data_IF_663881311325
#
_entry.id   IF_663881311325
#
_cell.length_a   1.000
_cell.length_b   1.000
_cell.length_c   1.000
_cell.angle_alpha   90.00
_cell.angle_beta   90.00
_cell.angle_gamma   90.00
#
_symmetry.space_group_name_H-M   'P 1'
#
loop_
_entity.id
_entity.type
_entity.pdbx_description
1 polymer ?
#
# COMPACT_ATOMS: atom_id res chain seq x y z
N UNK A 1 58.95 64.44 -11.66
CA UNK A 1 57.40 64.62 -11.71
C UNK A 1 57.11 62.81 -11.97
N UNK A 2 55.84 61.74 -11.95
CA UNK A 2 55.34 61.24 -11.91
C UNK A 2 55.22 60.10 -10.54
N UNK A 3 54.50 60.05 -9.64
CA UNK A 3 54.01 59.38 -8.15
C UNK A 3 53.60 58.00 -8.80
N UNK A 4 54.25 57.39 -7.83
CA UNK A 4 53.89 55.80 -7.79
C UNK A 4 52.71 55.51 -6.77
N UNK A 5 51.52 55.23 -7.59
CA UNK A 5 50.03 54.94 -7.06
C UNK A 5 50.07 53.70 -6.52
N UNK A 6 50.14 53.36 -5.26
CA UNK A 6 50.02 51.82 -4.56
C UNK A 6 48.48 51.72 -4.95
N UNK A 7 48.61 50.35 -5.38
CA UNK A 7 47.33 49.84 -5.82
C UNK A 7 46.88 48.54 -4.67
N UNK A 8 45.85 48.93 -3.67
CA UNK A 8 44.83 48.03 -2.70
C UNK A 8 43.73 47.25 -2.93
N UNK A 9 44.72 46.10 -3.61
CA UNK A 9 43.26 44.85 -3.72
C UNK A 9 42.64 44.79 -2.63
N UNK A 10 41.39 45.27 -2.80
CA UNK A 10 40.12 44.64 -1.31
C UNK A 10 39.83 43.52 -1.74
N UNK A 11 40.17 42.39 -1.07
CA UNK A 11 40.00 41.18 -1.47
C UNK A 11 38.23 41.11 -1.17
N UNK A 12 36.88 41.07 -1.48
CA UNK A 12 35.82 41.17 -0.99
C UNK A 12 35.79 39.69 -0.92
N UNK A 13 35.91 38.58 0.26
CA UNK A 13 35.05 37.27 0.14
C UNK A 13 33.71 37.19 0.58
N UNK A 14 33.30 36.61 -0.68
CA UNK A 14 31.77 36.32 -0.87
C UNK A 14 31.70 35.09 -0.02
N UNK A 15 30.92 34.87 1.22
CA UNK A 15 30.61 34.35 2.11
C UNK A 15 29.53 33.43 1.36
N UNK A 16 29.60 32.59 0.50
CA UNK A 16 28.83 31.87 -0.07
C UNK A 16 28.00 30.70 1.05
N UNK A 17 26.93 31.47 1.64
CA UNK A 17 26.52 30.36 2.89
C UNK A 17 25.66 29.25 2.19
N UNK A 18 26.39 27.85 2.18
CA UNK A 18 26.05 26.89 1.72
C UNK A 18 24.90 26.25 2.70
N UNK A 19 23.54 26.93 2.80
CA UNK A 19 22.55 26.22 2.72
C UNK A 19 22.58 25.11 2.36
N UNK A 20 22.92 24.39 3.16
CA UNK A 20 22.24 22.21 2.73
C UNK A 20 21.13 22.30 2.90
N UNK A 21 20.61 22.27 1.76
CA UNK A 21 19.49 21.41 1.69
C UNK A 21 19.92 20.21 1.88
N UNK A 22 19.78 19.43 2.44
CA UNK A 22 19.69 18.00 3.01
C UNK A 22 18.13 17.66 1.90
N UNK A 23 18.20 17.39 0.71
CA UNK A 23 17.16 17.28 -0.03
C UNK A 23 17.27 15.47 0.27
N UNK A 24 16.32 14.88 1.29
CA UNK A 24 16.71 13.66 1.56
C UNK A 24 15.57 12.57 0.27
N UNK A 25 16.30 12.41 -0.67
CA UNK A 25 15.77 11.59 -1.24
C UNK A 25 14.87 10.12 -1.48
N UNK A 26 13.65 10.31 -0.90
CA UNK A 26 13.05 9.08 -0.45
C UNK A 26 13.63 7.94 -1.42
N UNK A 27 14.52 7.58 -0.83
CA UNK A 27 15.03 5.77 -1.36
C UNK A 27 13.70 5.19 -2.25
N UNK A 28 13.65 5.11 -3.30
CA UNK A 28 12.73 4.51 -4.25
C UNK A 28 13.64 2.89 -4.04
N UNK A 29 12.60 2.17 -3.07
CA UNK A 29 12.73 0.72 -2.49
C UNK A 29 12.30 -0.19 -3.55
N UNK A 30 13.28 -0.18 -4.49
CA UNK A 30 13.60 -0.58 -6.02
C UNK A 30 13.98 -2.42 -6.03
N UNK A 31 13.60 -2.83 -4.71
CA UNK A 31 13.59 -4.35 -4.94
C UNK A 31 12.39 -4.97 -3.72
N UNK A 32 11.29 -4.59 -3.67
CA UNK A 32 10.26 -5.31 -2.56
C UNK A 32 9.65 -6.15 -3.66
N UNK A 33 9.49 -7.52 -3.44
CA UNK A 33 9.28 -8.63 -3.10
C UNK A 33 7.26 -9.15 -2.95
N UNK A 34 6.90 -9.59 -3.89
CA UNK A 34 5.41 -10.06 -3.79
C UNK A 34 5.48 -11.10 -3.09
N UNK A 35 4.86 -11.81 -1.63
CA UNK A 35 5.38 -12.95 -0.60
C UNK A 35 3.93 -13.53 -0.76
N UNK A 36 3.37 -13.82 -1.32
CA UNK A 36 1.82 -14.26 -1.82
C UNK A 36 1.33 -14.28 -0.43
N UNK A 37 -0.04 -14.52 0.00
CA UNK A 37 -0.91 -14.67 0.91
C UNK A 37 0.01 -15.45 2.13
N UNK A 38 0.90 -16.07 1.53
CA UNK A 38 1.64 -17.09 2.93
C UNK A 38 2.72 -15.89 3.94
N UNK A 39 2.98 -14.50 3.64
CA UNK A 39 3.50 -13.74 3.78
C UNK A 39 2.49 -12.88 5.11
N UNK A 40 0.79 -12.97 4.47
CA UNK A 40 -0.33 -12.89 5.36
C UNK A 40 -0.85 -13.60 6.66
N UNK A 41 -0.44 -14.77 6.79
CA UNK A 41 -0.86 -15.93 8.12
C UNK A 41 -1.36 -15.72 9.01
N UNK A 42 -0.81 -14.43 10.02
CA UNK A 42 -1.32 -14.05 10.87
C UNK A 42 -2.80 -13.40 10.82
N UNK A 43 -2.98 -13.12 9.22
CA UNK A 43 -4.66 -12.58 8.97
C UNK A 43 -5.59 -13.62 8.85
N UNK A 44 -4.57 -14.71 7.59
CA UNK A 44 -5.41 -15.85 7.30
C UNK A 44 -5.43 -17.02 7.51
N UNK A 45 -5.51 -17.14 9.42
CA UNK A 45 -5.67 -17.63 10.38
C UNK A 45 -7.30 -18.25 10.78
N UNK A 46 -7.51 -19.47 10.64
CA UNK A 46 -8.89 -19.55 11.45
C UNK A 46 -9.20 -18.83 12.82
N UNK A 47 -10.72 -18.00 12.17
CA UNK A 47 -11.23 -16.87 13.72
C UNK A 47 -10.42 -15.75 12.98
N UNK A 48 -9.71 -15.14 12.23
CA UNK A 48 -9.35 -13.83 11.69
C UNK A 48 -10.31 -13.61 10.46
N UNK A 49 -11.15 -12.36 11.21
CA UNK A 49 -11.34 -11.71 10.42
C UNK A 49 -11.48 -11.29 8.41
N UNK A 50 -10.19 -10.49 8.58
CA UNK A 50 -9.69 -10.42 7.37
C UNK A 50 -9.80 -11.06 6.48
N UNK A 51 -9.36 -12.77 6.99
CA UNK A 51 -8.91 -13.86 6.03
C UNK A 51 -9.73 -14.57 5.82
N UNK A 52 -11.03 -14.59 6.60
CA UNK A 52 -12.15 -15.30 6.26
C UNK A 52 -13.01 -14.45 5.46
N UNK A 53 -13.32 -13.16 6.04
CA UNK A 53 -13.70 -12.18 4.78
C UNK A 53 -13.28 -12.58 3.30
N UNK A 54 -12.34 -12.73 3.22
CA UNK A 54 -11.04 -12.09 2.26
C UNK A 54 -12.00 -13.27 1.20
N UNK A 55 -11.94 -14.67 2.17
CA UNK A 55 -12.12 -16.18 1.04
C UNK A 55 -13.57 -16.20 0.74
N UNK A 56 -14.49 -14.97 1.45
CA UNK A 56 -15.94 -15.08 1.04
C UNK A 56 -15.97 -14.16 -0.57
N UNK A 57 -15.33 -13.26 -0.75
CA UNK A 57 -14.74 -12.54 -1.99
C UNK A 57 -14.58 -12.98 -3.53
N UNK A 58 -14.94 -12.42 -4.78
CA UNK A 58 -14.70 -12.87 -5.75
C UNK A 58 -13.12 -13.04 -6.28
N UNK A 59 -12.51 -12.04 -5.42
CA UNK A 59 -10.94 -11.74 -5.63
C UNK A 59 -9.93 -12.95 -5.55
N UNK A 60 -10.77 -13.40 -4.36
CA UNK A 60 -10.05 -14.47 -3.63
C UNK A 60 -10.00 -16.06 -4.63
N UNK A 61 -10.82 -15.95 -5.75
CA UNK A 61 -10.47 -17.14 -6.41
C UNK A 61 -10.96 -16.69 -8.29
N UNK A 62 -10.80 -15.20 -8.09
CA UNK A 62 -11.00 -15.44 -9.39
C UNK A 62 -10.43 -15.82 -10.61
N UNK A 63 -8.85 -16.20 -10.66
CA UNK A 63 -7.78 -16.81 -11.57
C UNK A 63 -8.18 -18.10 -11.65
N UNK A 64 -8.55 -19.05 -10.44
CA UNK A 64 -8.93 -20.58 -10.19
C UNK A 64 -10.61 -20.95 -10.98
N UNK A 65 -11.18 -19.72 -10.41
CA UNK A 65 -12.34 -19.99 -11.24
C UNK A 65 -12.84 -19.75 -12.91
N UNK A 66 -11.94 -18.40 -13.51
CA UNK A 66 -12.23 -18.37 -14.62
C UNK A 66 -11.24 -18.20 -15.68
N UNK A 67 -10.04 -18.49 -14.86
CA UNK A 67 -8.80 -18.64 -16.13
C UNK A 67 -8.25 -20.69 -15.94
N UNK A 68 -8.26 -21.32 -14.85
CA UNK A 68 -7.95 -22.27 -15.01
C UNK A 68 -8.26 -23.06 -15.51
N UNK A 69 -7.66 -24.31 -16.76
CA UNK A 69 -7.86 -24.92 -17.32
C UNK A 69 -8.48 -24.38 -18.66
N UNK A 70 -8.65 -22.68 -19.16
CA UNK A 70 -9.24 -22.04 -20.26
C UNK A 70 -7.71 -21.66 -21.33
N UNK A 71 -7.78 -21.86 -22.54
CA UNK A 71 -6.89 -21.10 -23.05
C UNK A 71 -6.05 -19.61 -22.57
N UNK A 72 -6.73 -19.13 -21.52
CA UNK A 72 -6.19 -17.73 -20.89
C UNK A 72 -5.87 -17.74 -20.11
N UNK A 73 -5.73 -19.03 -19.29
CA UNK A 73 -4.70 -19.58 -18.28
C UNK A 73 -3.38 -18.60 -18.17
N UNK A 74 -2.94 -18.19 -18.79
CA UNK A 74 -1.37 -17.61 -19.17
C UNK A 74 -1.55 -16.42 -20.05
N UNK A 75 -2.79 -15.92 -20.52
CA UNK A 75 -2.84 -14.61 -21.14
C UNK A 75 -2.33 -14.06 -20.53
N UNK A 76 -1.31 -12.99 -20.51
CA UNK A 76 -1.05 -11.18 -20.26
C UNK A 76 -2.28 -10.64 -20.10
N UNK A 77 -3.27 -10.24 -21.26
CA UNK A 77 -4.38 -9.45 -20.91
C UNK A 77 -5.26 -9.76 -19.57
N UNK A 78 -5.23 -11.25 -19.55
CA UNK A 78 -6.00 -11.61 -18.20
C UNK A 78 -5.27 -11.48 -16.60
N UNK A 79 -3.95 -12.26 -16.92
CA UNK A 79 -2.98 -11.83 -16.06
C UNK A 79 -3.36 -10.62 -14.71
N UNK A 80 -2.73 -9.70 -15.34
CA UNK A 80 -2.99 -8.12 -14.91
C UNK A 80 -3.74 -8.09 -14.14
N UNK A 81 -5.23 -8.60 -14.48
CA UNK A 81 -6.27 -8.46 -13.21
C UNK A 81 -6.66 -9.78 -12.69
N UNK A 82 -6.54 -10.91 -13.35
CA UNK A 82 -6.85 -11.76 -12.31
C UNK A 82 -6.44 -12.91 -11.91
N UNK A 83 -4.79 -12.44 -11.45
CA UNK A 83 -3.66 -13.03 -10.83
C UNK A 83 -2.59 -11.37 -10.17
N UNK A 84 -2.60 -12.08 -9.01
CA UNK A 84 -1.22 -10.92 -8.26
C UNK A 84 0.52 -10.74 -8.85
N UNK A 85 0.80 -10.00 -9.01
CA UNK A 85 1.92 -9.76 -8.72
C UNK A 85 2.60 -10.17 -10.86
N UNK A 86 1.43 -10.17 -11.50
CA UNK A 86 1.92 -10.67 -12.95
C UNK A 86 2.80 -9.19 -13.30
N UNK A 87 4.20 -9.63 -13.52
CA UNK A 87 5.15 -8.58 -14.45
C UNK A 87 5.95 -8.02 -13.06
N UNK A 88 5.66 -8.59 -12.05
CA UNK A 88 6.41 -8.03 -10.95
C UNK A 88 7.86 -9.03 -10.48
N UNK A 89 8.28 -8.73 -9.20
CA UNK A 89 9.15 -9.22 -8.39
C UNK A 89 8.32 -10.33 -7.40
N UNK A 90 8.72 -11.44 -7.77
CA UNK A 90 7.69 -12.61 -6.32
C UNK A 90 8.69 -13.07 -6.03
N UNK A 91 9.07 -13.28 -4.39
CA UNK A 91 9.88 -14.23 -3.64
C UNK A 91 10.36 -15.81 -4.26
N UNK A 92 9.22 -15.75 -4.44
CA UNK A 92 9.54 -17.17 -4.58
C UNK A 92 9.98 -17.45 -5.92
N UNK A 93 10.66 -18.29 -6.41
CA UNK A 93 11.57 -18.49 -7.60
C UNK A 93 10.57 -18.99 -8.38
N UNK A 94 10.53 -19.02 -9.43
CA UNK A 94 10.17 -19.57 -10.87
C UNK A 94 8.77 -19.11 -10.95
N UNK A 95 8.26 -17.85 -10.50
CA UNK A 95 6.64 -17.71 -10.17
C UNK A 95 6.81 -16.77 -11.05
N UNK A 96 5.96 -16.45 -12.07
CA UNK A 96 5.30 -15.65 -13.54
C UNK A 96 4.29 -14.35 -12.08
N UNK A 97 3.41 -15.30 -11.73
CA UNK A 97 2.10 -14.35 -11.14
C UNK A 97 2.21 -15.46 -9.87
N UNK A 98 1.08 -14.67 -9.40
CA UNK A 98 0.39 -15.35 -7.97
C UNK A 98 -0.84 -15.74 -8.44
N UNK A 99 -1.86 -17.11 -8.74
CA UNK A 99 -2.56 -16.84 -8.91
C UNK A 99 -3.96 -16.06 -7.47
N UNK A 100 -5.08 -15.84 -8.21
CA UNK A 100 -6.19 -15.07 -8.01
C UNK A 100 -6.04 -13.14 -7.27
N UNK A 101 -6.59 -12.74 -7.31
CA UNK A 101 -6.32 -11.02 -6.65
C UNK A 101 -5.73 -11.49 -4.93
N UNK A 102 -5.24 -11.91 -4.64
CA UNK A 102 -4.69 -11.66 -3.06
C UNK A 102 -3.86 -10.45 -2.67
N UNK A 103 -3.79 -10.62 -1.45
CA UNK A 103 -4.17 -9.37 -0.14
C UNK A 103 -3.07 -8.45 -0.94
N UNK A 104 -1.90 -8.91 -1.48
CA UNK A 104 -1.20 -7.59 -1.93
C UNK A 104 -1.46 -6.79 -2.83
N UNK A 105 -2.06 -7.32 -3.82
CA UNK A 105 -2.82 -6.20 -4.90
C UNK A 105 -3.43 -5.20 -4.46
N UNK A 106 -4.05 -5.14 -3.16
CA UNK A 106 -4.12 -3.87 -2.76
C UNK A 106 -3.48 -3.38 -1.84
N UNK A 107 -2.74 -4.63 -0.87
CA UNK A 107 -1.90 -3.64 0.22
C UNK A 107 -0.79 -4.07 -0.02
N UNK A 108 0.20 -4.00 -0.85
CA UNK A 108 0.96 -3.92 -1.31
C UNK A 108 1.77 -4.90 -1.20
N UNK A 109 3.36 -5.33 -1.69
CA UNK A 109 4.27 -6.00 -1.28
C UNK A 109 4.85 -6.13 -0.38
N UNK A 110 4.94 -7.03 0.48
CA UNK A 110 5.04 -7.70 1.82
C UNK A 110 6.73 -8.38 2.22
N UNK A 111 7.24 -7.84 1.30
CA UNK A 111 8.52 -8.42 1.65
C UNK A 111 9.39 -8.11 2.74
N UNK A 112 9.31 -6.48 2.13
CA UNK A 112 9.83 -5.47 3.15
C UNK A 112 9.08 -5.59 4.66
N UNK A 113 7.92 -5.09 4.80
CA UNK A 113 7.54 -5.52 6.41
C UNK A 113 7.84 -6.98 6.74
N UNK A 114 7.87 -7.77 6.13
CA UNK A 114 8.41 -9.06 6.92
C UNK A 114 9.66 -8.48 7.46
N UNK A 115 11.01 -8.48 6.42
CA UNK A 115 12.12 -7.63 7.34
C UNK A 115 11.42 -7.09 8.96
N UNK A 116 10.92 -5.89 8.80
CA UNK A 116 10.70 -5.06 9.74
C UNK A 116 9.57 -6.07 10.84
N UNK A 117 8.52 -6.68 10.52
CA UNK A 117 8.52 -7.82 11.58
C UNK A 117 9.43 -8.72 12.75
N UNK A 118 10.52 -9.58 11.68
CA UNK A 118 10.91 -9.89 12.07
C UNK A 118 12.44 -9.02 12.92
N UNK A 119 12.64 -8.15 12.59
CA UNK A 119 14.15 -7.06 13.35
C UNK A 119 13.67 -5.53 12.91
N UNK A 120 12.62 -5.12 13.37
CA UNK A 120 11.96 -3.86 13.85
C UNK A 120 13.45 -2.60 14.82
N UNK A 121 14.07 -2.24 13.82
CA UNK A 121 15.53 -0.96 14.20
C UNK A 121 16.49 -2.45 15.28
N UNK A 122 16.81 -3.54 14.28
CA UNK A 122 17.84 -4.50 14.73
C UNK A 122 17.45 -4.86 16.17
N UNK A 123 16.23 -5.11 17.15
CA UNK A 123 15.61 -5.41 18.20
C UNK A 123 14.62 -6.40 18.24
N UNK A 124 14.49 -7.38 17.16
CA UNK A 124 14.25 -8.75 17.08
C UNK A 124 13.00 -8.44 17.31
N UNK A 125 11.98 -9.37 16.64
CA UNK A 125 10.52 -9.59 16.28
C UNK A 125 9.28 -8.67 17.53
N UNK A 126 9.77 -8.56 18.52
CA UNK A 126 8.69 -8.48 19.77
C UNK A 126 9.20 -6.59 19.43
N UNK A 127 9.71 -6.46 18.82
CA UNK A 127 9.90 -4.45 18.95
C UNK A 127 8.80 -4.10 17.90
N UNK A 128 8.77 -4.61 17.02
CA UNK A 128 7.15 -4.07 16.69
C UNK A 128 5.65 -4.38 17.05
N UNK A 129 6.00 -5.12 17.83
CA UNK A 129 4.38 -5.98 18.51
C UNK A 129 4.31 -4.82 19.58
N UNK A 130 5.50 -4.58 20.15
CA UNK A 130 5.70 -3.51 21.32
C UNK A 130 5.15 -2.28 20.54
N UNK A 131 5.81 -1.61 19.62
CA UNK A 131 5.64 -0.39 18.91
C UNK A 131 3.87 -0.46 18.37
N UNK A 132 3.15 -1.31 18.49
CA UNK A 132 2.03 -2.00 17.60
C UNK A 132 1.06 -1.57 18.99
N UNK A 133 1.69 -1.99 19.50
CA UNK A 133 0.49 -1.41 21.18
C UNK A 133 1.17 0.25 21.63
N UNK A 134 2.14 0.69 21.66
CA UNK A 134 2.42 1.73 22.09
C UNK A 134 2.13 2.95 21.36
N UNK A 135 2.30 2.31 20.04
CA UNK A 135 2.09 3.88 18.82
C UNK A 135 1.41 2.91 17.75
N UNK A 136 0.27 3.07 17.83
CA UNK A 136 -0.32 2.53 16.53
C UNK A 136 -0.25 2.81 15.48
N UNK A 137 -0.22 4.38 15.08
CA UNK A 137 -0.12 5.53 14.43
C UNK A 137 1.33 5.64 13.99
N UNK A 138 2.24 5.13 14.24
CA UNK A 138 3.66 5.15 14.43
C UNK A 138 4.10 3.73 13.73
N UNK A 139 3.48 2.81 14.17
CA UNK A 139 3.33 1.32 13.52
C UNK A 139 2.92 1.31 12.57
N UNK A 140 1.33 1.61 11.97
CA UNK A 140 1.30 1.80 10.50
C UNK A 140 1.99 2.62 9.64
N UNK A 141 2.39 3.93 10.33
CA UNK A 141 3.14 4.82 8.86
C UNK A 141 4.76 3.25 8.93
N UNK A 142 5.24 3.01 9.54
CA UNK A 142 6.65 1.98 9.06
C UNK A 142 5.75 0.74 8.45
N UNK A 143 4.77 0.35 8.35
CA UNK A 143 4.17 -1.01 7.92
C UNK A 143 4.14 0.26 6.26
N UNK A 144 3.39 1.50 6.44
CA UNK A 144 3.57 1.89 4.96
C UNK A 144 4.82 2.58 4.03
N UNK A 145 5.47 3.10 5.24
CA UNK A 145 6.81 2.90 4.58
C UNK A 145 8.02 1.68 4.32
N UNK A 146 7.35 0.42 4.71
CA UNK A 146 7.75 -0.92 3.75
C UNK A 146 7.12 -1.21 2.51
N UNK A 147 5.96 -0.23 2.28
CA UNK A 147 5.36 -0.44 1.13
C UNK A 147 4.15 -1.08 1.43
N UNK A 148 3.71 -1.16 2.15
CA UNK A 148 1.97 -1.87 2.83
C UNK A 148 1.53 -0.69 2.67
N UNK A 149 0.08 -0.50 2.34
CA UNK A 149 -1.09 0.29 2.11
C UNK A 149 -2.14 -0.86 3.57
N UNK A 150 -2.43 -0.26 4.18
CA UNK A 150 -3.16 -0.54 5.69
C UNK A 150 -3.93 -0.07 6.23
N UNK A 151 -4.70 -0.64 7.33
CA UNK A 151 -5.64 0.17 7.70
C UNK A 151 -5.29 1.49 8.77
N UNK A 152 -6.07 2.80 8.86
CA UNK A 152 -6.08 3.86 9.14
C UNK A 152 -4.53 4.71 8.33
N UNK A 153 -3.30 4.09 7.58
CA UNK A 153 -2.85 5.10 6.60
C UNK A 153 -3.04 4.05 5.30
N UNK A 154 -3.20 5.25 4.40
CA UNK A 154 -2.95 4.93 2.81
C UNK A 154 -2.10 5.76 1.76
N UNK A 155 -1.35 6.49 3.04
CA UNK A 155 -0.77 7.81 2.25
C UNK A 155 -1.82 8.71 1.01
N UNK A 156 -1.10 9.01 0.33
CA UNK A 156 -1.98 9.83 -1.22
C UNK A 156 -2.56 8.53 -1.85
N UNK A 157 -2.60 7.63 -1.98
CA UNK A 157 -3.10 6.15 -2.91
C UNK A 157 -4.86 6.11 -1.90
N UNK A 158 -5.89 6.12 -2.76
CA UNK A 158 -7.43 6.18 -2.66
C UNK A 158 -7.50 4.65 -2.68
N UNK A 159 -8.66 4.12 -2.60
CA UNK A 159 -9.30 2.56 -2.48
C UNK A 159 -9.78 2.58 -3.81
N UNK A 160 -10.22 4.08 -4.27
CA UNK A 160 -10.82 4.04 -5.67
C UNK A 160 -9.83 3.96 -6.64
N UNK A 161 -8.50 4.20 -6.49
CA UNK A 161 -7.32 4.40 -7.53
C UNK A 161 -6.79 2.32 -7.47
N UNK A 162 -7.29 1.93 -6.37
CA UNK A 162 -6.64 0.52 -6.09
C UNK A 162 -7.55 -0.50 -7.08
N UNK A 163 -8.81 -0.03 -7.34
CA UNK A 163 -10.08 -0.80 -7.85
C UNK A 163 -10.20 0.00 -9.80
N UNK A 164 -9.13 0.77 -9.85
CA UNK A 164 -8.70 1.26 -10.74
C UNK A 164 -8.19 0.71 -11.61
N UNK A 165 -6.63 0.09 -10.96
CA UNK A 165 -5.64 -1.08 -11.65
C UNK A 165 -6.57 -2.33 -12.85
N UNK A 166 -7.69 -2.81 -12.15
CA UNK A 166 -8.24 -4.08 -12.95
C UNK A 166 -10.29 -3.39 -13.14
N UNK A 167 -10.39 -2.50 -12.47
CA UNK A 167 -11.54 -1.59 -12.89
C UNK A 167 -12.04 -0.74 -13.44
N UNK A 168 -13.00 -0.46 -14.24
CA UNK A 168 -12.98 0.49 -15.05
C UNK A 168 -14.42 1.34 -14.88
N UNK A 169 -14.80 2.44 -14.97
CA UNK A 169 -15.81 3.25 -15.17
C UNK A 169 -16.50 3.84 -16.83
N UNK A 170 -15.77 3.81 -17.35
CA UNK A 170 -16.32 3.55 -18.64
C UNK A 170 -16.15 2.67 -19.78
N UNK A 171 -16.95 2.48 -21.08
CA UNK A 171 -16.94 1.60 -22.01
C UNK A 171 -15.51 1.60 -22.90
N UNK A 172 -14.66 2.74 -22.78
CA UNK A 172 -14.14 2.92 -23.57
C UNK A 172 -12.65 2.98 -23.10
N UNK A 173 -12.20 2.88 -22.21
CA UNK A 173 -10.96 2.75 -21.18
C UNK A 173 -10.22 1.48 -21.60
N UNK A 174 -9.24 2.42 -22.02
CA UNK A 174 -8.36 1.53 -22.96
C UNK A 174 -7.61 -0.03 -22.12
N UNK A 175 -7.64 0.28 -21.19
CA UNK A 175 -7.28 -0.84 -19.77
C UNK A 175 -8.10 -2.02 -19.40
N UNK A 176 -9.83 -1.67 -20.24
CA UNK A 176 -10.79 -2.67 -19.93
C UNK A 176 -10.97 -4.12 -20.61
N UNK A 177 -11.42 -5.20 -19.89
CA UNK A 177 -11.13 -6.91 -20.22
C UNK A 177 -11.79 -6.82 -21.73
N UNK A 178 -10.91 -7.60 -22.51
CA UNK A 178 -11.35 -7.81 -23.79
C UNK A 178 -12.42 -8.83 -24.33
N UNK A 179 -13.24 -9.20 -22.80
CA UNK A 179 -13.94 -10.00 -22.50
C UNK A 179 -15.54 -9.56 -21.88
N UNK A 180 -15.59 -8.51 -21.53
CA UNK A 180 -16.39 -8.03 -20.96
C UNK A 180 -16.56 -6.20 -21.17
N UNK A 181 -17.97 -5.54 -21.41
CA UNK A 181 -18.53 -4.42 -21.28
C UNK A 181 -18.73 -3.94 -20.17
N UNK A 182 -18.67 -4.53 -18.55
CA UNK A 182 -19.42 -4.21 -17.20
C UNK A 182 -18.55 -2.88 -16.94
N UNK A 183 -18.97 -2.01 -16.83
CA UNK A 183 -18.60 -0.96 -16.12
C UNK A 183 -18.73 -1.06 -14.58
N UNK A 184 -17.83 -0.50 -13.98
CA UNK A 184 -17.81 -0.38 -12.47
C UNK A 184 -18.42 0.85 -11.69
N UNK A 185 -19.65 0.44 -10.76
CA UNK A 185 -20.30 1.50 -10.35
C UNK A 185 -19.00 1.15 -8.82
N UNK A 186 -18.58 2.56 -8.30
CA UNK A 186 -17.36 2.09 -7.55
C UNK A 186 -17.62 1.78 -6.14
N UNK A 187 -18.77 2.41 -5.62
CA UNK A 187 -20.25 1.93 -4.19
C UNK A 187 -20.61 0.89 -4.34
N UNK A 188 -21.07 0.22 -5.53
CA UNK A 188 -21.65 -0.75 -5.29
C UNK A 188 -20.56 -2.21 -5.00
N UNK A 189 -19.02 -2.03 -5.87
CA UNK A 189 -18.12 -2.74 -6.12
C UNK A 189 -17.52 -2.56 -4.52
N UNK A 190 -16.95 -1.54 -3.84
CA UNK A 190 -16.49 -1.36 -3.17
C UNK A 190 -17.87 -1.80 -1.46
N UNK A 191 -18.69 -1.92 -1.78
CA UNK A 191 -19.79 -2.88 -0.66
C UNK A 191 -19.53 -4.50 -1.10
N UNK A 192 -19.28 -4.65 -2.26
CA UNK A 192 -18.95 -6.39 -2.14
C UNK A 192 -17.90 -6.77 -2.04
N UNK A 193 -16.73 -5.76 -2.11
CA UNK A 193 -15.61 -6.15 -1.41
C UNK A 193 -14.97 -5.76 -0.36
N UNK A 194 -15.75 -5.04 0.66
CA UNK A 194 -15.64 -4.63 1.83
C UNK A 194 -15.33 -5.71 3.04
N UNK A 195 -14.26 -5.84 3.13
CA UNK A 195 -14.26 -6.67 4.21
C UNK A 195 -13.16 -5.82 5.74
N UNK A 196 -13.53 -4.89 5.84
CA UNK A 196 -13.32 -3.47 7.40
C UNK A 196 -13.94 -4.56 8.23
N UNK A 197 -13.04 -4.43 9.29
CA UNK A 197 -13.93 -4.01 10.85
C UNK A 197 -13.38 -3.14 10.85
N UNK A 198 -13.30 -2.96 12.77
CA UNK A 198 -13.05 -2.21 13.68
C UNK A 198 -11.56 -2.48 13.44
N UNK A 199 -10.74 -1.64 13.54
CA UNK A 199 -8.87 -1.48 13.85
C UNK A 199 -8.84 -0.85 15.06
N UNK A 200 -8.22 -1.36 15.87
CA UNK A 200 -7.99 -0.16 17.22
C UNK A 200 -7.36 1.01 16.27
N UNK A 201 -6.21 1.14 15.06
CA UNK A 201 -5.96 2.45 14.92
C UNK A 201 -7.39 3.07 14.42
N UNK A 202 -8.31 2.68 14.48
CA UNK A 202 -9.91 3.75 14.07
C UNK A 202 -10.24 4.50 15.02
N UNK A 203 -9.81 3.97 15.97
CA UNK A 203 -10.63 4.45 17.86
C UNK A 203 -9.03 5.43 17.91
N UNK A 204 -8.09 4.74 17.60
CA UNK A 204 -6.62 6.06 17.32
C UNK A 204 -7.08 7.67 16.99
N UNK A 205 -7.70 7.27 15.87
CA UNK A 205 -7.97 8.14 14.82
C UNK A 205 -9.02 9.37 15.01
N UNK A 206 -10.35 8.61 15.60
CA UNK A 206 -11.38 8.77 15.83
C UNK A 206 -11.08 10.19 16.94
N UNK A 207 -10.11 9.54 17.89
CA UNK A 207 -9.75 10.40 18.94
C UNK A 207 -8.78 11.65 18.68
N UNK A 208 -8.00 11.36 17.72
CA UNK A 208 -6.92 12.34 17.07
C UNK A 208 -7.10 14.33 17.97
N UNK A 209 -6.44 14.88 18.14
CA UNK A 209 -6.53 16.61 17.91
C UNK A 209 -6.02 16.47 16.72
N UNK A 210 -7.44 18.28 16.44
CA UNK A 210 -7.02 19.01 14.85
C UNK A 210 -5.14 18.97 14.19
N UNK A 211 -4.50 19.31 15.88
CA UNK A 211 -2.74 19.10 15.92
C UNK A 211 -2.28 17.89 14.97
N UNK A 212 -2.70 17.12 15.89
CA UNK A 212 -2.42 15.55 15.16
C UNK A 212 -2.65 15.23 14.22
N UNK A 213 -3.95 15.62 13.78
CA UNK A 213 -4.81 15.13 12.18
C UNK A 213 -3.70 15.72 10.86
N UNK A 214 -3.43 17.04 11.72
CA UNK A 214 -2.69 18.08 10.56
C UNK A 214 -1.31 17.59 10.36
N UNK A 215 -0.92 16.81 11.58
CA UNK A 215 0.66 16.63 11.56
C UNK A 215 0.62 15.33 10.84
N UNK A 216 -0.45 14.08 10.58
CA UNK A 216 -0.28 12.82 10.13
C UNK A 216 -1.33 13.12 8.52
N UNK A 217 -1.75 14.31 8.13
CA UNK A 217 -2.63 14.34 7.15
C UNK A 217 -1.54 13.84 6.11
N UNK A 218 -0.75 13.66 6.05
CA UNK A 218 -0.70 13.07 4.38
C UNK A 218 -0.42 11.67 4.23
N UNK A 219 -0.85 11.39 5.41
CA UNK A 219 -1.20 9.58 5.56
C UNK A 219 -1.73 9.14 5.90
N UNK A 220 -2.60 9.72 6.51
CA UNK A 220 -4.13 9.59 7.10
C UNK A 220 -5.08 9.38 5.51
N UNK A 221 -6.37 8.59 6.17
CA UNK A 221 -6.89 8.25 5.34
C UNK A 221 -8.14 9.36 4.37
N UNK A 222 -8.22 9.46 2.89
CA UNK A 222 -8.32 10.66 1.99
C UNK A 222 -9.78 10.28 1.86
N UNK A 223 -9.91 9.14 1.45
CA UNK A 223 -11.32 8.27 1.05
C UNK A 223 -13.15 8.90 2.17
N UNK A 224 -13.43 9.39 1.53
CA UNK A 224 -14.90 9.30 2.47
C UNK A 224 -15.30 8.21 2.57
N UNK A 225 -15.27 7.26 1.49
CA UNK A 225 -16.07 5.80 2.07
C UNK A 225 -15.48 5.09 3.37
N UNK A 226 -14.62 5.42 3.43
CA UNK A 226 -13.93 4.47 4.71
C UNK A 226 -14.52 5.21 5.74
N UNK A 227 -15.70 6.22 5.84
CA UNK A 227 -16.09 6.65 6.97
C UNK A 227 -17.53 5.72 7.17
N UNK A 228 -17.80 5.15 6.45
CA UNK A 228 -18.75 4.82 5.71
C UNK A 228 -19.34 3.05 6.68
N UNK A 229 -20.36 3.27 7.67
CA UNK A 229 -21.08 2.24 9.08
C UNK A 229 -19.71 0.84 8.27
N UNK A 230 -19.60 0.38 9.26
CA UNK A 230 -18.47 -1.22 9.19
C UNK A 230 -20.09 -2.17 8.87
N UNK A 231 -19.74 -3.42 7.96
CA UNK A 231 -20.54 -3.98 8.22
C UNK A 231 -21.06 -4.51 9.55
N UNK A 232 -22.63 -5.38 10.13
CA UNK A 232 -22.74 -6.25 10.98
C UNK A 232 -21.74 -7.61 11.42
N UNK A 233 -21.02 -7.81 12.18
CA UNK A 233 -20.36 -8.70 12.03
C UNK A 233 -21.58 -9.80 12.20
N UNK A 234 -21.32 -11.05 11.16
CA UNK A 234 -22.23 -12.05 11.04
C UNK A 234 -22.53 -12.80 12.66
N UNK A 235 -23.84 -12.71 12.80
CA UNK A 235 -23.90 -13.69 14.15
C UNK A 235 -23.24 -15.10 13.71
N UNK A 236 -22.56 -15.82 14.83
CA UNK A 236 -22.29 -17.18 14.41
C UNK A 236 -23.81 -17.82 14.98
#
# INVERSE_FOLDING_TARGET
>A
MLGSRKAVYFLGGIVVSVFSLTFSLPAMLTGAEYVSNSGCKCHMGKGCYEGEEYKERLHSNTWEKRLKGTPDAENPDCLKCHATAYGEKIAEAGKKYLPNVQCEACHGAGSEYKKVKENYEGKGKDAFKELLKKDPLMARKVQYDAGLIVAGINGPATVKEQCLKCHWETKDDKNKCPKTDKVMDYKDYFKKDDHRDNDEIDDVIKKMSPEDKKKWAALLPKDEILNTPLKPKKKE
#
